data_IF_620732881402
#
_entry.id   IF_620732881402
#
_cell.length_a   1.000
_cell.length_b   1.000
_cell.length_c   1.000
_cell.angle_alpha   90.00
_cell.angle_beta   90.00
_cell.angle_gamma   90.00
#
_symmetry.space_group_name_H-M   'P 1'
#
loop_
_entity.id
_entity.type
_entity.pdbx_description
1 polymer ?
#
# COMPACT_ATOMS: atom_id res chain seq x y z
N UNK A 1 7.93 -4.35 -4.33
CA UNK A 1 6.60 -4.70 -4.46
C UNK A 1 5.71 -5.56 -3.61
N UNK A 2 4.19 -5.38 -3.39
CA UNK A 2 3.85 -5.47 -2.23
C UNK A 2 2.24 -6.31 -2.48
N UNK A 3 1.97 -7.30 -2.54
CA UNK A 3 0.42 -7.63 -2.74
C UNK A 3 -0.15 -6.99 -1.24
N UNK A 4 -1.26 -6.53 -1.75
CA UNK A 4 -2.32 -6.08 -0.62
C UNK A 4 -3.81 -6.25 -1.10
N UNK A 5 -4.91 -5.89 -0.49
CA UNK A 5 -6.69 -5.98 -0.63
C UNK A 5 -6.80 -7.65 -0.24
N UNK A 6 -7.64 -8.29 -1.24
CA UNK A 6 -8.22 -9.32 -0.95
C UNK A 6 -7.63 -11.03 -0.86
N UNK A 7 -6.68 -10.79 -1.42
CA UNK A 7 -5.41 -12.03 -2.54
C UNK A 7 -4.71 -11.88 -0.77
N UNK A 8 -4.60 -11.02 -0.51
CA UNK A 8 -3.64 -10.54 0.94
C UNK A 8 -4.40 -11.19 2.16
N UNK A 9 -5.62 -10.88 2.41
CA UNK A 9 -6.18 -10.99 3.79
C UNK A 9 -7.05 -12.42 3.16
N UNK A 10 -6.80 -12.96 2.32
CA UNK A 10 -7.30 -14.36 2.52
C UNK A 10 -9.27 -14.40 2.38
N UNK A 11 -9.63 -13.15 1.79
CA UNK A 11 -10.79 -13.19 1.86
C UNK A 11 -11.29 -12.61 0.37
N UNK A 12 -10.20 -13.33 -1.30
CA UNK A 12 -10.83 -12.93 -2.23
C UNK A 12 -11.61 -13.63 -2.36
N UNK A 13 -12.41 -13.64 -3.70
CA UNK A 13 -13.63 -13.90 -4.67
C UNK A 13 -13.26 -14.16 -6.08
N UNK A 14 -13.90 -15.29 -6.61
CA UNK A 14 -13.37 -15.37 -8.26
C UNK A 14 -13.47 -14.24 -9.26
N UNK A 15 -14.16 -13.30 -8.76
CA UNK A 15 -14.36 -11.68 -9.27
C UNK A 15 -13.21 -11.14 -8.94
N UNK A 16 -12.73 -11.15 -7.89
CA UNK A 16 -11.18 -10.30 -6.97
C UNK A 16 -10.32 -10.38 -8.36
N UNK A 17 -9.68 -8.55 -8.24
CA UNK A 17 -8.67 -8.28 -9.06
C UNK A 17 -7.08 -8.66 -8.05
N UNK A 18 -6.00 -8.81 -8.38
CA UNK A 18 -4.99 -8.75 -7.88
C UNK A 18 -4.21 -7.37 -7.56
N UNK A 19 -4.28 -7.38 -6.16
CA UNK A 19 -3.77 -5.52 -5.97
C UNK A 19 -2.46 -5.74 -5.87
N UNK A 20 -1.52 -4.95 -6.72
CA UNK A 20 -0.16 -5.19 -6.64
C UNK A 20 -0.05 -3.56 -5.55
N UNK A 21 0.90 -3.04 -4.72
CA UNK A 21 1.42 -1.73 -4.80
C UNK A 21 3.14 -1.75 -5.29
N UNK A 22 3.43 -0.97 -5.94
CA UNK A 22 4.67 -0.76 -6.96
C UNK A 22 5.28 0.78 -6.22
N UNK A 23 6.42 0.05 -5.43
CA UNK A 23 7.18 1.43 -4.93
C UNK A 23 8.79 1.51 -5.59
N UNK A 24 9.32 2.41 -6.69
CA UNK A 24 10.39 2.36 -7.27
C UNK A 24 10.67 3.87 -7.53
N UNK A 25 11.92 4.42 -7.86
CA UNK A 25 12.26 5.51 -8.45
C UNK A 25 12.45 5.61 -9.99
N UNK A 26 12.00 4.64 -10.37
CA UNK A 26 11.84 4.73 -11.53
C UNK A 26 9.90 4.41 -12.38
N UNK A 27 9.61 5.55 -12.05
CA UNK A 27 8.15 5.46 -12.82
C UNK A 27 7.79 6.64 -13.34
N UNK A 28 6.66 6.33 -14.12
CA UNK A 28 6.04 7.45 -14.79
C UNK A 28 5.95 9.22 -13.96
N UNK A 29 6.59 10.22 -14.45
CA UNK A 29 6.28 11.47 -13.36
C UNK A 29 4.44 11.91 -13.54
N UNK A 30 3.54 11.68 -14.31
CA UNK A 30 2.45 11.59 -14.29
C UNK A 30 1.82 11.26 -13.50
N UNK A 31 1.42 11.53 -12.34
CA UNK A 31 0.74 10.62 -11.25
C UNK A 31 -0.50 9.87 -11.93
N UNK A 32 -1.29 9.96 -12.85
CA UNK A 32 -2.02 9.24 -13.14
C UNK A 32 -1.42 7.91 -13.99
N UNK A 33 -0.51 8.08 -14.51
CA UNK A 33 0.05 7.44 -15.34
C UNK A 33 0.45 6.05 -14.17
N UNK A 34 1.76 6.72 -12.95
CA UNK A 34 2.10 6.16 -11.98
C UNK A 34 1.32 5.54 -11.38
N UNK A 35 -0.45 5.80 -11.09
CA UNK A 35 -0.96 5.42 -10.01
C UNK A 35 -1.70 4.05 -10.63
N UNK A 36 -2.25 4.47 -11.89
CA UNK A 36 -2.44 3.00 -12.60
C UNK A 36 -1.75 2.32 -13.11
N UNK A 37 -0.39 2.59 -13.26
CA UNK A 37 0.18 1.61 -14.09
C UNK A 37 -0.11 1.18 -15.42
N UNK A 38 -0.89 1.86 -15.90
CA UNK A 38 -1.83 1.37 -17.52
C UNK A 38 -1.19 0.97 -18.53
N UNK A 39 0.31 0.76 -18.57
CA UNK A 39 1.24 0.43 -19.86
C UNK A 39 1.76 -0.90 -19.47
N UNK A 40 1.57 -1.65 -18.30
CA UNK A 40 1.26 -2.71 -18.02
C UNK A 40 -0.40 -3.67 -17.87
N UNK A 41 -0.90 -3.73 -19.50
CA UNK A 41 -2.45 -4.23 -19.00
C UNK A 41 -2.24 -6.02 -18.81
N UNK A 42 -1.84 -6.70 -17.34
CA UNK A 42 -2.75 -7.62 -17.35
C UNK A 42 -3.74 -8.31 -16.98
N UNK A 43 -4.52 -9.04 -16.93
CA UNK A 43 -5.92 -9.65 -17.08
C UNK A 43 -6.07 -9.62 -15.88
N UNK A 44 -6.58 -9.40 -14.95
CA UNK A 44 -7.12 -9.37 -13.19
C UNK A 44 -5.95 -8.94 -12.57
N UNK A 45 -4.94 -8.23 -12.73
CA UNK A 45 -4.12 -7.37 -12.00
C UNK A 45 -4.10 -5.77 -12.35
N UNK A 46 -4.35 -5.47 -10.73
CA UNK A 46 -4.33 -3.94 -10.42
C UNK A 46 -2.83 -3.21 -10.00
N UNK A 47 -1.84 -1.85 -10.28
CA UNK A 47 -1.01 -2.21 -9.71
C UNK A 47 -1.04 -0.57 -9.66
N UNK A 48 -0.69 -0.25 -8.08
CA UNK A 48 -0.53 1.48 -8.08
C UNK A 48 0.81 1.50 -8.10
N UNK A 49 1.55 2.97 -8.51
CA UNK A 49 2.90 3.10 -8.50
C UNK A 49 2.83 4.14 -7.08
N UNK A 50 3.93 4.23 -6.18
CA UNK A 50 4.49 5.65 -5.94
C UNK A 50 5.76 5.88 -5.65
N UNK A 51 6.50 6.58 -5.62
CA UNK A 51 7.77 7.02 -5.47
C UNK A 51 8.05 6.68 -4.07
N UNK A 52 9.26 6.23 -4.12
CA UNK A 52 9.75 5.96 -2.02
C UNK A 52 9.56 7.13 -1.26
N UNK A 53 9.69 8.55 -1.31
CA UNK A 53 9.31 9.92 -0.51
C UNK A 53 7.49 10.02 -0.50
N UNK A 54 7.11 9.53 -1.69
CA UNK A 54 5.75 10.15 -1.69
C UNK A 54 5.01 8.63 -0.93
N UNK A 55 5.80 7.46 -0.61
CA UNK A 55 5.43 6.72 -0.30
C UNK A 55 4.89 6.56 1.54
N UNK A 56 6.11 7.34 1.63
CA UNK A 56 6.93 7.70 3.17
C UNK A 56 5.91 8.90 3.47
N UNK A 57 5.80 9.97 2.84
CA UNK A 57 5.10 10.88 3.05
C UNK A 57 3.35 10.91 3.38
N UNK A 58 3.04 9.80 2.52
CA UNK A 58 1.25 9.36 2.33
C UNK A 58 1.21 8.96 4.01
N UNK A 59 2.17 8.09 4.46
CA UNK A 59 2.18 7.11 5.90
C UNK A 59 2.03 8.03 6.85
N UNK A 60 3.11 9.18 6.70
CA UNK A 60 2.97 10.54 8.07
C UNK A 60 2.52 11.16 7.96
N UNK A 61 1.40 11.46 7.11
CA UNK A 61 -0.08 12.09 6.40
C UNK A 61 -0.76 11.50 7.12
N UNK A 62 -1.27 10.48 7.62
CA UNK A 62 -2.35 9.29 7.80
C UNK A 62 -3.08 9.57 6.66
N UNK A 63 -2.55 8.97 5.28
CA UNK A 63 -3.04 8.37 4.53
C UNK A 63 -3.84 6.99 4.71
N UNK A 64 -4.88 7.07 5.00
CA UNK A 64 -5.25 5.39 5.30
C UNK A 64 -5.01 4.39 4.27
N UNK A 65 -4.96 4.59 2.76
CA UNK A 65 -4.43 3.59 1.86
C UNK A 65 -3.27 3.34 1.99
N UNK A 66 -2.59 3.94 2.04
CA UNK A 66 -0.80 3.48 2.57
C UNK A 66 -0.95 2.36 3.49
N UNK A 67 -1.59 3.02 4.60
CA UNK A 67 -1.91 2.05 5.90
C UNK A 67 -2.36 0.84 5.44
N UNK A 68 -3.65 0.51 4.80
CA UNK A 68 -4.16 -0.56 4.01
C UNK A 68 -2.82 -1.42 3.76
N UNK A 69 -1.88 -0.96 2.78
CA UNK A 69 -0.84 -1.49 2.11
C UNK A 69 0.20 -2.29 3.26
N UNK A 70 0.38 -1.55 3.92
CA UNK A 70 0.84 -1.69 5.02
C UNK A 70 0.69 -2.52 6.08
N UNK A 71 -0.13 -2.91 6.06
CA UNK A 71 -1.00 -3.39 7.48
C UNK A 71 -1.50 -4.91 7.24
N UNK A 72 -1.99 -4.98 5.73
CA UNK A 72 -2.03 -6.45 5.06
C UNK A 72 -1.35 -6.48 4.25
N UNK A 73 -0.12 -6.09 3.74
CA UNK A 73 0.46 -6.17 3.10
C UNK A 73 1.82 -7.28 2.91
N UNK A 74 1.71 -8.05 1.49
CA UNK A 74 2.54 -9.50 1.89
C UNK A 74 3.24 -9.13 0.56
N UNK A 75 4.91 -8.65 1.37
CA UNK A 75 5.55 -8.31 0.47
C UNK A 75 6.27 -9.55 -0.75
N UNK A 76 6.29 -9.13 -2.26
CA UNK A 76 6.46 -10.33 -3.01
C UNK A 76 7.99 -9.78 -3.29
N UNK A 77 8.41 -8.75 -3.45
CA UNK A 77 10.28 -8.38 -3.36
C UNK A 77 10.31 -7.00 -2.46
N UNK A 78 11.11 -7.14 -1.77
CA UNK A 78 11.49 -5.81 -1.23
C UNK A 78 12.92 -6.14 -0.78
N UNK A 79 13.56 -4.55 -0.99
CA UNK A 79 15.11 -4.17 -0.72
C UNK A 79 15.37 -3.73 0.27
N UNK A 80 14.21 -3.67 1.40
CA UNK A 80 14.54 -2.94 2.62
C UNK A 80 13.69 -1.64 3.12
N UNK A 81 12.63 -1.38 1.94
CA UNK A 81 11.84 -0.02 1.92
C UNK A 81 10.62 -0.58 2.34
N UNK A 82 10.40 -1.65 2.46
CA UNK A 82 9.01 -1.62 3.31
C UNK A 82 9.12 -2.56 4.31
N UNK A 83 9.94 -2.70 5.02
CA UNK A 83 10.36 -3.23 6.59
C UNK A 83 10.54 -1.81 6.73
N UNK A 84 11.60 -0.69 6.85
CA UNK A 84 11.46 0.44 6.83
C UNK A 84 9.99 1.47 7.08
N UNK A 85 9.21 0.98 6.03
CA UNK A 85 7.75 1.25 6.26
C UNK A 85 6.94 0.91 6.96
N UNK A 86 6.88 -0.44 7.82
CA UNK A 86 6.62 -0.98 8.81
C UNK A 86 6.85 -0.24 10.03
N UNK A 87 8.36 -0.13 9.97
CA UNK A 87 8.30 0.63 11.08
C UNK A 87 7.87 2.05 11.43
N UNK A 88 7.81 2.79 10.25
CA UNK A 88 7.47 4.38 10.37
C UNK A 88 5.91 4.38 11.01
N UNK A 89 4.91 3.13 10.04
CA UNK A 89 3.51 2.78 9.92
C UNK A 89 3.40 2.53 11.70
N UNK A 90 4.15 1.48 12.13
CA UNK A 90 4.23 1.34 13.50
C UNK A 90 3.65 2.79 14.70
N UNK A 91 5.42 3.44 14.36
CA UNK A 91 5.24 4.74 15.07
C UNK A 91 4.16 5.95 14.90
N UNK A 92 3.32 5.56 13.58
CA UNK A 92 2.22 6.53 13.60
C UNK A 92 1.02 6.11 13.96
N UNK A 93 1.06 5.01 14.22
CA UNK A 93 0.12 4.40 15.11
C UNK A 93 -0.09 5.01 16.35
N UNK A 94 0.89 4.52 16.87
CA UNK A 94 1.10 4.92 18.46
C UNK A 94 1.34 6.44 18.88
N UNK A 95 1.78 7.06 17.87
CA UNK A 95 1.80 8.54 17.96
C UNK A 95 0.90 9.35 17.81
N UNK A 96 0.10 8.93 16.74
CA UNK A 96 -1.58 9.29 16.42
C UNK A 96 -2.95 8.59 16.84
N UNK A 97 -2.96 7.36 17.89
CA UNK A 97 -3.75 6.78 18.45
C UNK A 97 -4.63 5.88 17.38
N UNK A 98 -4.19 5.32 16.31
CA UNK A 98 -4.23 4.69 15.36
C UNK A 98 -4.92 3.43 15.99
N UNK A 99 -5.80 2.76 15.79
CA UNK A 99 -6.37 1.49 15.61
C UNK A 99 -7.02 0.63 14.55
N UNK A 100 -5.65 -0.58 13.88
CA UNK A 100 -6.89 -1.43 12.85
C UNK A 100 -8.08 -2.19 13.69
N UNK A 101 -9.68 -1.77 12.80
CA UNK A 101 -10.59 -2.25 13.11
C UNK A 101 -11.02 -3.01 12.04
N UNK A 102 -11.75 -3.86 12.29
CA UNK A 102 -12.68 -4.99 11.02
C UNK A 102 -12.89 -4.32 9.84
N UNK A 103 -13.36 -3.32 10.21
CA UNK A 103 -14.34 -2.67 8.97
C UNK A 103 -13.29 -1.28 8.85
N UNK A 104 -12.16 -0.91 9.13
CA UNK A 104 -11.58 0.17 9.03
C UNK A 104 -10.76 0.57 10.00
N UNK A 105 -10.53 2.21 9.71
CA UNK A 105 -9.15 2.60 11.15
C UNK A 105 -10.26 3.51 12.10
N UNK A 106 -10.26 3.39 13.48
CA UNK A 106 -10.36 4.49 14.23
C UNK A 106 -8.82 5.16 15.18
N UNK A 107 -9.54 6.09 15.06
CA UNK A 107 -8.62 7.19 15.78
C UNK A 107 -8.71 7.74 17.25
N UNK A 108 -8.12 7.51 18.13
CA UNK A 108 -8.42 8.09 19.29
C UNK A 108 -7.55 9.51 19.43
N UNK A 109 -8.66 10.37 19.53
CA UNK A 109 -8.02 11.71 19.90
C UNK A 109 -7.63 11.95 21.70
#
# INVERSE_FOLDING_TARGET
VVLFGSYARGDFTEGSDLDLCVVARELPEDELARRTLSGYCIPKVRAVGFFPDEFMKFLRERRFFVYDIVSEGIPVYDDGFFEKAREVYSECLEKFGIVREPQGWRVDG
#
